data_IF_945652762851
#
_entry.id   IF_945652762851
#
_cell.length_a   1.000
_cell.length_b   1.000
_cell.length_c   1.000
_cell.angle_alpha   90.00
_cell.angle_beta   90.00
_cell.angle_gamma   90.00
#
_symmetry.space_group_name_H-M   'P 1'
#
loop_
_entity.id
_entity.type
_entity.pdbx_description
1 polymer ?
#
# COMPACT_ATOMS: atom_id res chain seq x y z
N UNK A 1 -2.92 9.44 5.38
CA UNK A 1 -3.16 11.05 5.07
C UNK A 1 -3.63 10.93 3.37
N UNK A 2 -4.58 11.17 3.33
CA UNK A 2 -4.93 11.74 1.80
C UNK A 2 -4.55 13.27 1.48
N UNK A 3 -3.78 13.08 0.16
CA UNK A 3 -3.46 14.78 -0.37
C UNK A 3 -3.67 14.53 -0.96
N UNK A 4 -4.45 16.04 -1.52
CA UNK A 4 -5.14 16.18 -2.95
C UNK A 4 -4.55 16.69 -4.18
N UNK A 5 -3.99 15.15 -5.24
CA UNK A 5 -3.52 16.21 -6.51
C UNK A 5 -3.60 16.95 -7.50
N UNK A 6 -4.62 16.47 -7.59
CA UNK A 6 -6.44 16.70 -8.63
C UNK A 6 -7.58 16.62 -8.25
N UNK A 7 -8.88 16.76 -9.00
CA UNK A 7 -10.49 16.39 -8.72
C UNK A 7 -10.26 15.01 -9.09
N UNK A 8 -9.82 14.05 -9.33
CA UNK A 8 -10.03 12.58 -9.91
C UNK A 8 -8.93 11.98 -8.80
N UNK A 9 -7.65 12.89 -8.39
CA UNK A 9 -6.68 12.12 -7.83
C UNK A 9 -5.97 12.33 -6.79
N UNK A 10 -5.69 11.62 -5.78
CA UNK A 10 -5.19 11.71 -4.67
C UNK A 10 -3.90 10.88 -4.14
N UNK A 11 -3.10 11.47 -2.95
CA UNK A 11 -1.70 10.66 -3.22
C UNK A 11 -2.00 10.05 -1.57
N UNK A 12 -1.43 8.92 -1.15
CA UNK A 12 -1.39 8.49 0.45
C UNK A 12 0.06 8.86 0.52
N UNK A 13 0.00 9.83 1.73
CA UNK A 13 1.08 10.07 2.78
C UNK A 13 1.06 9.12 3.92
N UNK A 14 2.18 9.69 4.80
CA UNK A 14 2.27 9.10 6.05
C UNK A 14 2.29 10.46 6.99
N UNK A 15 3.21 11.18 6.23
CA UNK A 15 3.05 12.86 6.41
C UNK A 15 2.56 13.76 5.79
N UNK A 16 2.50 15.35 5.93
CA UNK A 16 2.64 15.80 4.84
C UNK A 16 3.29 16.06 3.59
N UNK A 17 4.46 16.36 4.43
CA UNK A 17 5.64 16.33 3.54
C UNK A 17 6.43 15.30 3.44
N UNK A 18 6.00 14.08 3.62
CA UNK A 18 6.66 12.63 3.90
C UNK A 18 6.45 12.18 1.65
N UNK A 19 6.97 11.32 1.57
CA UNK A 19 7.08 10.31 0.60
C UNK A 19 5.74 9.80 0.08
N UNK A 20 5.25 9.99 -1.63
CA UNK A 20 4.05 9.34 -1.94
C UNK A 20 4.60 8.09 -1.18
N UNK A 21 3.26 7.12 -1.24
CA UNK A 21 3.18 5.88 -0.29
C UNK A 21 2.57 5.00 -1.73
N UNK A 22 1.06 5.67 -1.91
CA UNK A 22 0.23 4.93 -2.79
C UNK A 22 -0.67 6.15 -3.30
N UNK A 23 -1.38 5.33 -4.43
CA UNK A 23 -2.21 6.92 -5.57
C UNK A 23 -3.14 6.13 -5.50
N UNK A 24 -4.48 6.97 -5.20
CA UNK A 24 -5.78 6.41 -5.21
C UNK A 24 -6.33 7.43 -6.51
N UNK A 25 -7.11 6.47 -7.15
CA UNK A 25 -7.81 7.76 -8.54
C UNK A 25 -8.74 6.81 -8.91
N UNK A 26 -9.80 7.89 -9.67
CA UNK A 26 -11.04 7.75 -9.83
C UNK A 26 -11.42 6.94 -11.15
N UNK A 27 -12.28 5.49 -10.81
CA UNK A 27 -12.40 4.58 -11.91
C UNK A 27 -13.89 4.57 -11.82
N UNK A 28 -14.79 4.47 -13.05
CA UNK A 28 -15.80 4.47 -13.15
C UNK A 28 -16.46 4.88 -12.05
N UNK A 29 -17.17 4.63 -11.57
CA UNK A 29 -18.17 5.14 -9.80
C UNK A 29 -17.05 5.18 -8.45
N UNK A 30 -16.01 4.50 -8.50
CA UNK A 30 -15.64 4.40 -7.46
C UNK A 30 -13.87 5.17 -7.67
N UNK A 31 -13.56 4.45 -6.71
CA UNK A 31 -11.63 4.96 -7.00
C UNK A 31 -10.57 3.93 -6.47
N UNK A 32 -9.93 3.53 -7.50
CA UNK A 32 -8.91 2.66 -7.25
C UNK A 32 -7.69 3.06 -6.96
N UNK A 33 -7.27 1.90 -5.95
CA UNK A 33 -5.88 2.20 -5.32
C UNK A 33 -4.79 1.47 -6.04
N UNK A 34 -3.84 2.14 -6.08
CA UNK A 34 -2.87 1.60 -6.56
C UNK A 34 -1.39 1.78 -5.14
N UNK A 35 -0.30 0.75 -5.00
CA UNK A 35 1.00 1.12 -4.97
C UNK A 35 1.53 2.47 -5.71
N UNK A 36 2.23 2.91 -4.66
CA UNK A 36 3.00 4.02 -5.78
C UNK A 36 4.77 3.40 -6.00
N UNK A 37 4.44 3.01 -7.40
CA UNK A 37 6.27 2.97 -7.63
C UNK A 37 6.65 3.96 -8.78
N UNK A 38 7.80 4.60 -8.67
CA UNK A 38 8.40 5.28 -10.43
C UNK A 38 8.63 4.59 -11.76
N UNK A 39 8.40 3.08 -11.25
CA UNK A 39 8.14 2.85 -12.87
C UNK A 39 6.99 2.18 -12.09
N UNK A 40 5.90 2.48 -13.67
CA UNK A 40 4.38 2.67 -14.09
C UNK A 40 4.75 0.77 -14.12
N UNK A 41 5.28 -0.23 -14.48
CA UNK A 41 4.87 -1.65 -14.31
C UNK A 41 5.09 -2.36 -13.27
N UNK A 42 5.84 -0.74 -12.01
CA UNK A 42 6.10 -1.79 -10.98
C UNK A 42 4.43 -1.39 -9.91
N UNK A 43 3.96 -0.55 -10.20
CA UNK A 43 2.42 0.06 -9.52
C UNK A 43 1.55 -1.17 -9.95
N UNK A 44 1.22 -2.00 -9.05
CA UNK A 44 0.55 -3.10 -7.95
C UNK A 44 -0.95 -2.05 -8.13
N UNK A 45 -2.10 -2.89 -8.54
CA UNK A 45 -3.35 -2.30 -8.26
C UNK A 45 -3.92 -3.25 -6.86
N UNK A 46 -3.77 -2.28 -5.81
CA UNK A 46 -4.58 -3.13 -4.60
C UNK A 46 -5.82 -3.47 -4.41
N UNK A 47 -6.88 -2.90 -5.27
CA UNK A 47 -8.39 -2.81 -5.41
C UNK A 47 -8.47 -1.43 -5.86
N UNK A 48 -10.55 -1.40 -5.94
CA UNK A 48 -11.42 -0.41 -6.21
C UNK A 48 -12.25 -0.17 -4.74
N UNK A 49 -12.58 0.78 -4.71
CA UNK A 49 -13.19 1.31 -3.31
C UNK A 49 -14.19 2.38 -3.47
N UNK A 50 -15.38 2.36 -2.86
CA UNK A 50 -16.39 3.15 -2.91
C UNK A 50 -16.01 4.68 -2.63
N UNK A 51 -15.18 4.81 -1.92
CA UNK A 51 -14.18 6.20 -1.77
C UNK A 51 -12.88 5.99 -1.43
N UNK A 52 -12.23 7.56 -1.49
CA UNK A 52 -11.17 7.44 -1.04
C UNK A 52 -10.57 7.58 0.04
N UNK A 53 -11.10 7.84 0.45
CA UNK A 53 -11.35 7.66 2.47
C UNK A 53 -10.95 6.04 2.63
N UNK A 54 -11.89 5.07 2.32
CA UNK A 54 -11.82 3.53 1.90
C UNK A 54 -10.58 3.00 1.73
N UNK A 55 -10.31 3.79 0.67
CA UNK A 55 -8.69 3.44 -0.16
C UNK A 55 -7.76 3.40 0.58
N UNK A 56 -7.86 4.97 1.14
CA UNK A 56 -6.45 4.94 2.01
C UNK A 56 -6.43 4.09 3.18
N UNK A 57 -7.95 3.78 3.71
CA UNK A 57 -7.83 2.88 5.14
C UNK A 57 -7.14 1.71 4.63
N UNK A 58 -7.61 0.84 3.59
CA UNK A 58 -6.99 -0.27 3.10
C UNK A 58 -5.52 -0.52 2.46
N UNK A 59 -4.98 1.07 2.21
CA UNK A 59 -3.81 0.99 2.09
C UNK A 59 -3.12 0.57 3.64
N UNK A 60 -3.44 1.36 4.45
CA UNK A 60 -3.08 1.01 5.76
C UNK A 60 -3.00 -0.69 6.21
N UNK A 61 -4.19 -0.86 6.25
CA UNK A 61 -4.25 -2.20 6.68
C UNK A 61 -3.48 -2.91 5.01
N UNK A 62 -2.97 -2.51 4.17
CA UNK A 62 -2.27 -3.70 3.58
C UNK A 62 -0.99 -3.43 3.87
N UNK A 63 -0.32 -2.54 4.67
CA UNK A 63 0.84 -2.10 4.72
C UNK A 63 1.42 -3.12 6.57
N UNK A 64 0.52 -2.62 6.95
CA UNK A 64 0.23 -3.79 8.24
C UNK A 64 -0.05 -5.12 8.10
N UNK A 65 -0.17 -6.07 7.01
CA UNK A 65 -0.55 -7.00 6.83
C UNK A 65 1.52 -7.16 6.17
N UNK A 66 1.65 -6.60 5.19
CA UNK A 66 2.90 -6.66 5.24
C UNK A 66 3.96 -7.35 6.22
N UNK A 67 3.91 -5.93 7.19
CA UNK A 67 4.73 -6.08 8.37
C UNK A 67 4.71 -7.59 9.04
N UNK A 68 3.69 -7.94 9.33
CA UNK A 68 3.89 -8.97 10.25
C UNK A 68 4.17 -10.31 9.69
N UNK A 69 4.13 -10.40 8.02
CA UNK A 69 4.66 -11.75 7.42
C UNK A 69 6.12 -11.77 7.48
N UNK A 70 6.74 -10.20 7.23
CA UNK A 70 8.12 -10.57 7.31
C UNK A 70 9.16 -11.00 8.63
N UNK A 71 8.22 -10.55 9.91
CA UNK A 71 9.06 -11.29 10.81
C UNK A 71 8.76 -13.32 11.15
N UNK A 72 7.51 -13.91 10.60
CA UNK A 72 7.88 -14.74 10.63
C UNK A 72 8.58 -15.65 9.71
N UNK A 73 8.62 -15.01 8.70
CA UNK A 73 9.73 -16.00 7.41
C UNK A 73 11.51 -15.60 8.40
N UNK A 74 11.53 -14.85 8.74
CA UNK A 74 12.88 -15.10 9.45
C UNK A 74 13.34 -15.89 10.33
N UNK A 75 12.03 -16.41 11.14
CA UNK A 75 12.40 -17.17 12.42
C UNK A 75 11.74 -18.79 12.01
N UNK A 76 11.77 -18.77 10.84
CA UNK A 76 12.05 -20.69 10.19
C UNK A 76 12.95 -20.71 9.81
N UNK A 77 14.30 -20.52 9.48
CA UNK A 77 15.49 -20.89 9.11
C UNK A 77 16.79 -21.09 9.85
N UNK A 78 15.80 -20.84 11.52
CA UNK A 78 17.23 -21.16 12.26
C UNK A 78 17.23 -22.12 13.19
N UNK A 79 15.96 -23.20 12.82
CA UNK A 79 15.89 -24.32 13.18
C UNK A 79 16.38 -25.53 12.57
N UNK A 80 16.99 -25.70 11.32
CA UNK A 80 17.47 -26.98 10.58
C UNK A 80 19.25 -26.86 10.44
N UNK A 81 19.93 -26.01 11.42
CA UNK A 81 21.04 -26.12 11.62
C UNK A 81 21.22 -26.28 12.82
N UNK A 82 21.55 -27.83 13.33
CA UNK A 82 21.98 -27.72 15.10
C UNK A 82 21.85 -29.10 14.73
N UNK A 83 22.02 -30.34 13.86
CA UNK A 83 22.65 -31.56 14.27
C UNK A 83 23.35 -32.44 13.13
N UNK A 84 24.93 -32.34 13.72
CA UNK A 84 25.86 -33.21 13.30
C UNK A 84 26.99 -32.52 14.15
#
# INVERSE_FOLDING_TARGET
MLDRASDDRWFVRRTPDGAVMAVVEAFGTGWRLRRWSFVESEQEALGVYTSAELAETAWWRHLDRGRGQRTASTSENRRRLGED
#
